data_IF_247438552588
#
_entry.id   IF_247438552588
#
_cell.length_a   1.000
_cell.length_b   1.000
_cell.length_c   1.000
_cell.angle_alpha   90.00
_cell.angle_beta   90.00
_cell.angle_gamma   90.00
#
_symmetry.space_group_name_H-M   'P 1'
#
loop_
_entity.id
_entity.type
_entity.pdbx_description
1 polymer ?
#
# COMPACT_ATOMS: atom_id res chain seq x y z
N UNK A 1 -10.17 0.59 -7.60
CA UNK A 1 -9.83 0.52 -6.09
C UNK A 1 -9.07 -0.73 -5.73
N UNK A 2 -7.42 -0.34 -5.23
CA UNK A 2 -5.95 -0.77 -5.38
C UNK A 2 -6.70 -2.81 -5.56
N UNK A 3 -6.19 -4.06 -6.18
CA UNK A 3 -5.81 -5.16 -5.72
C UNK A 3 -4.63 -5.63 -5.23
N UNK A 4 -3.80 -4.36 -4.78
CA UNK A 4 -2.76 -4.49 -4.18
C UNK A 4 -2.59 -5.08 -2.74
N UNK A 5 -3.73 -4.53 -2.07
CA UNK A 5 -3.53 -5.33 -0.56
C UNK A 5 -4.27 -6.75 -0.63
N UNK A 6 -5.03 -7.16 -1.55
CA UNK A 6 -5.17 -8.50 -1.91
C UNK A 6 -4.04 -9.45 -2.32
N UNK A 7 -3.43 -9.47 -3.47
CA UNK A 7 -2.25 -9.92 -3.79
C UNK A 7 -1.38 -9.95 -2.76
N UNK A 8 -1.06 -8.88 -2.13
CA UNK A 8 0.13 -9.01 -1.12
C UNK A 8 -0.52 -9.86 0.39
N UNK A 9 -1.53 -10.12 0.42
CA UNK A 9 -2.22 -11.05 1.46
C UNK A 9 -1.89 -12.34 0.95
N UNK A 10 -2.53 -12.48 -0.25
CA UNK A 10 -2.58 -14.07 -1.24
C UNK A 10 -0.54 -14.15 -0.88
N UNK A 11 0.41 -13.57 -1.29
CA UNK A 11 1.56 -13.49 -1.45
C UNK A 11 2.09 -14.00 0.75
N UNK A 12 1.52 -13.08 1.64
CA UNK A 12 2.12 -13.08 3.01
C UNK A 12 1.28 -15.11 3.15
N UNK A 13 0.47 -15.04 2.67
CA UNK A 13 -0.31 -16.57 3.23
C UNK A 13 0.37 -17.56 2.30
N UNK A 14 1.09 -17.13 1.44
CA UNK A 14 2.09 -18.35 0.76
C UNK A 14 3.68 -18.31 1.43
N UNK A 15 3.52 -17.34 2.65
CA UNK A 15 4.83 -17.76 3.46
C UNK A 15 6.05 -16.43 3.27
N UNK A 16 5.15 -15.56 2.34
CA UNK A 16 6.32 -14.38 1.83
C UNK A 16 6.04 -13.08 3.09
N UNK A 17 7.41 -12.76 2.67
CA UNK A 17 7.54 -11.45 3.39
C UNK A 17 7.44 -9.90 2.48
N UNK A 18 6.61 -9.61 2.60
CA UNK A 18 5.67 -8.30 1.58
C UNK A 18 5.98 -7.13 1.99
N UNK A 19 6.64 -5.96 1.40
CA UNK A 19 6.32 -4.13 1.65
C UNK A 19 5.65 -3.67 0.56
N UNK A 20 3.82 -3.01 1.47
CA UNK A 20 3.48 -2.17 0.85
C UNK A 20 3.87 -0.73 1.24
N UNK A 21 4.27 -0.14 0.24
CA UNK A 21 4.63 1.58 0.74
C UNK A 21 3.54 2.01 -0.17
N UNK A 22 3.08 3.17 0.56
CA UNK A 22 2.33 4.60 -0.34
C UNK A 22 3.47 5.68 -0.10
N UNK A 23 2.54 7.03 -0.71
CA UNK A 23 3.09 8.44 -0.15
C UNK A 23 2.79 9.10 1.15
N UNK A 24 1.54 8.66 1.46
CA UNK A 24 0.93 9.20 2.91
C UNK A 24 1.04 7.76 4.01
N UNK A 25 0.67 8.51 5.16
CA UNK A 25 0.81 7.84 6.65
C UNK A 25 -0.75 7.50 6.15
N UNK A 26 -1.60 8.23 6.21
CA UNK A 26 -3.08 8.07 5.79
C UNK A 26 -3.21 6.76 5.36
N UNK A 27 -2.67 6.69 3.83
CA UNK A 27 -2.69 5.80 3.08
C UNK A 27 -2.23 4.28 3.45
N UNK A 28 -1.34 4.64 4.44
CA UNK A 28 -0.52 3.41 4.77
C UNK A 28 -1.31 2.68 5.91
N UNK A 29 -2.37 3.78 6.37
CA UNK A 29 -2.77 3.10 8.01
C UNK A 29 -4.44 2.83 6.73
N UNK A 30 -4.97 3.45 6.21
CA UNK A 30 -6.20 2.72 5.05
C UNK A 30 -6.10 0.92 4.64
N UNK A 31 -4.44 0.99 3.96
CA UNK A 31 -4.45 0.04 3.52
C UNK A 31 -4.14 -1.23 4.24
N UNK A 32 -3.51 -0.86 5.81
CA UNK A 32 -3.71 -1.92 7.12
C UNK A 32 -4.93 -2.21 7.47
N UNK A 33 -5.56 -1.35 7.63
CA UNK A 33 -6.91 -1.50 8.29
C UNK A 33 -8.42 -2.03 7.29
N UNK A 34 -7.60 -1.82 6.01
CA UNK A 34 -8.38 -3.06 5.08
C UNK A 34 -7.79 -4.50 4.96
N UNK A 35 -6.35 -4.64 5.39
CA UNK A 35 -5.54 -6.17 5.31
C UNK A 35 -6.27 -6.25 6.68
N UNK A 36 -6.55 -6.01 7.76
CA UNK A 36 -6.70 -6.26 9.46
C UNK A 36 -8.13 -6.91 9.15
N UNK A 37 -8.52 -5.94 7.93
CA UNK A 37 -10.54 -6.62 7.84
C UNK A 37 -10.68 -8.07 7.29
N UNK A 38 -9.52 -8.48 6.41
CA UNK A 38 -9.60 -9.51 5.16
C UNK A 38 -8.92 -10.49 6.18
N UNK A 39 -8.50 -10.11 7.54
CA UNK A 39 -8.36 -11.30 7.87
C UNK A 39 -8.53 -12.67 8.15
N UNK A 40 -8.23 -14.05 8.26
CA UNK A 40 -8.63 -15.37 8.54
C UNK A 40 -8.03 -15.82 9.95
N UNK A 41 -8.39 -16.79 10.08
CA UNK A 41 -8.04 -17.47 11.64
C UNK A 41 -6.79 -17.86 11.58
N UNK A 42 -6.07 -17.56 12.38
CA UNK A 42 -4.18 -17.85 12.53
C UNK A 42 -3.58 -16.69 11.95
N UNK A 43 -4.19 -15.41 11.50
CA UNK A 43 -3.68 -14.26 11.17
C UNK A 43 -3.94 -13.04 12.37
N UNK A 44 -2.54 -12.36 12.11
CA UNK A 44 -2.58 -11.37 13.45
C UNK A 44 -2.35 -9.98 12.19
N UNK A 45 -2.95 -8.86 12.91
CA UNK A 45 -2.46 -7.29 12.60
C UNK A 45 -2.00 -7.02 13.85
N UNK A 46 -1.24 -6.15 14.01
CA UNK A 46 -0.62 -5.39 14.51
C UNK A 46 0.30 -3.82 14.62
N UNK A 47 -0.41 -3.28 15.33
CA UNK A 47 -0.02 -1.54 15.07
C UNK A 47 1.25 -1.25 15.88
N UNK A 48 2.37 -1.20 15.71
CA UNK A 48 3.53 -1.04 16.76
C UNK A 48 4.59 -0.12 15.98
N UNK A 49 4.63 1.18 16.10
CA UNK A 49 5.86 1.92 15.33
C UNK A 49 5.88 1.64 13.84
N UNK A 50 5.09 0.41 13.49
CA UNK A 50 4.79 -0.17 12.05
C UNK A 50 3.90 -0.95 12.01
N UNK A 51 2.95 -0.58 10.35
CA UNK A 51 1.88 -1.40 10.35
C UNK A 51 1.97 -2.60 9.85
N UNK A 52 1.92 -3.82 10.76
CA UNK A 52 2.04 -4.87 10.26
C UNK A 52 1.40 -6.37 10.52
N UNK A 53 1.27 -7.28 9.36
CA UNK A 53 -0.05 -7.74 9.27
C UNK A 53 1.41 -9.22 9.35
N UNK A 54 0.80 -10.21 9.39
CA UNK A 54 1.23 -11.53 9.85
C UNK A 54 0.38 -12.89 9.58
N UNK A 55 1.06 -13.61 9.06
CA UNK A 55 0.17 -15.02 8.78
C UNK A 55 1.22 -16.00 9.72
N UNK A 56 0.04 -16.76 10.51
CA UNK A 56 1.17 -17.85 11.23
C UNK A 56 2.39 -18.68 10.80
N UNK A 57 2.62 -19.27 9.45
CA UNK A 57 3.34 -19.80 8.78
C UNK A 57 4.96 -18.82 8.22
N UNK A 58 5.17 -17.43 9.15
CA UNK A 58 6.51 -16.66 8.81
C UNK A 58 6.30 -15.59 7.92
N UNK A 59 4.97 -15.75 7.31
CA UNK A 59 4.57 -14.62 6.25
C UNK A 59 4.03 -13.38 6.64
N UNK A 60 4.89 -12.18 6.04
CA UNK A 60 5.06 -11.05 7.00
C UNK A 60 4.06 -9.56 5.61
N UNK A 61 3.02 -9.52 6.06
CA UNK A 61 2.90 -8.07 5.05
C UNK A 61 3.61 -6.62 5.94
N UNK A 62 3.63 -5.81 5.51
CA UNK A 62 4.27 -4.72 6.14
C UNK A 62 3.88 -3.13 5.21
N UNK A 63 3.39 -2.59 5.96
CA UNK A 63 2.82 -0.99 4.96
C UNK A 63 3.69 0.05 6.24
N UNK A 64 3.94 0.75 5.27
CA UNK A 64 4.88 2.17 5.52
C UNK A 64 5.32 2.79 4.16
N UNK A 65 5.38 4.26 4.30
CA UNK A 65 5.74 5.48 3.28
C UNK A 65 7.10 5.09 2.59
N UNK A 66 6.83 5.49 1.14
CA UNK A 66 8.18 5.76 0.65
C UNK A 66 9.21 6.33 1.86
N UNK A 67 8.92 7.47 1.93
CA UNK A 67 9.78 8.46 3.18
C UNK A 67 10.46 7.54 4.15
N UNK A 68 9.44 6.41 5.01
CA UNK A 68 10.19 6.07 5.94
C UNK A 68 10.55 4.33 6.00
N UNK A 69 10.56 3.93 4.98
CA UNK A 69 10.86 2.69 4.09
C UNK A 69 12.28 2.54 4.30
N UNK A 70 13.14 3.34 3.90
CA UNK A 70 14.42 2.73 3.55
C UNK A 70 15.21 3.14 4.57
N UNK A 71 14.73 3.63 6.11
CA UNK A 71 15.30 3.62 7.43
C UNK A 71 14.60 2.45 8.24
N UNK A 72 13.37 2.24 8.20
CA UNK A 72 12.42 1.07 8.84
C UNK A 72 12.91 -0.37 8.31
N UNK A 73 13.32 -0.48 7.27
CA UNK A 73 13.26 -2.02 6.20
C UNK A 73 14.57 -1.79 5.76
N UNK A 74 16.10 -1.47 6.15
CA UNK A 74 17.61 -1.66 5.91
C UNK A 74 17.53 -3.32 6.18
N UNK A 75 18.35 -3.98 5.39
CA UNK A 75 18.52 -5.49 5.98
C UNK A 75 17.58 -5.86 6.40
N UNK A 76 16.20 -6.23 5.98
CA UNK A 76 15.16 -6.82 5.28
C UNK A 76 15.00 -7.48 4.62
N UNK A 77 14.99 -8.97 4.72
CA UNK A 77 14.78 -10.05 3.23
C UNK A 77 13.30 -9.71 3.34
N UNK A 78 13.05 -8.62 1.55
CA UNK A 78 12.04 -8.90 1.35
C UNK A 78 11.63 -9.33 0.27
N UNK A 79 10.40 -10.32 -0.01
CA UNK A 79 10.59 -11.53 -1.10
C UNK A 79 9.40 -10.29 -2.13
N UNK A 80 8.74 -9.73 -2.01
CA UNK A 80 8.38 -8.65 -2.63
C UNK A 80 7.98 -7.35 -1.92
N UNK A 81 8.11 -6.68 -3.33
CA UNK A 81 7.90 -4.62 -2.74
C UNK A 81 6.25 -4.06 -3.60
N UNK A 82 5.58 -3.76 -3.32
CA UNK A 82 4.48 -2.94 -3.42
C UNK A 82 4.39 -1.67 -3.64
N UNK A 83 3.89 -0.81 -4.94
CA UNK A 83 3.80 0.57 -4.58
C UNK A 83 2.66 1.16 -4.89
N UNK A 84 1.70 1.04 -4.12
CA UNK A 84 0.61 1.97 -3.93
C UNK A 84 0.19 3.18 -4.51
N UNK A 85 -0.15 3.47 -6.20
CA UNK A 85 -0.12 4.51 -6.39
C UNK A 85 -1.93 5.42 -6.67
N UNK A 86 -2.43 4.73 -5.85
CA UNK A 86 -4.15 4.91 -5.96
C UNK A 86 -4.25 6.10 -4.89
N UNK A 87 -3.52 6.75 -4.55
CA UNK A 87 -3.80 7.89 -3.69
C UNK A 87 -2.83 9.03 -4.71
N UNK A 88 -2.10 8.68 -5.55
CA UNK A 88 -0.84 9.65 -6.57
C UNK A 88 -2.23 9.96 -7.94
N UNK A 89 -3.35 8.91 -8.49
CA UNK A 89 -3.97 8.78 -8.82
C UNK A 89 -5.48 9.66 -8.70
N UNK A 90 -5.35 9.46 -7.53
CA UNK A 90 -6.98 10.69 -6.67
C UNK A 90 -5.94 11.89 -6.55
N UNK A 91 -5.15 12.07 -6.40
CA UNK A 91 -4.09 13.67 -6.55
C UNK A 91 -4.17 13.90 -7.30
N UNK A 92 -3.66 13.31 -8.46
CA UNK A 92 -3.62 13.70 -9.80
C UNK A 92 -4.87 14.32 -10.95
N UNK A 93 -6.09 13.40 -10.45
CA UNK A 93 -7.38 13.54 -11.42
C UNK A 93 -8.23 14.88 -11.14
N UNK A 94 -7.86 15.51 -10.50
CA UNK A 94 -8.19 16.91 -10.62
C UNK A 94 -7.35 17.86 -11.44
N UNK A 95 -6.10 17.46 -11.60
CA UNK A 95 -4.72 18.09 -12.47
C UNK A 95 -5.05 17.66 -13.83
N UNK A 96 -5.81 16.29 -14.15
CA UNK A 96 -6.24 16.31 -15.67
C UNK A 96 -7.44 16.64 -16.11
N UNK A 97 -8.41 17.65 -15.02
CA UNK A 97 -9.97 17.94 -15.86
C UNK A 97 -10.01 19.35 -16.45
N UNK A 98 -8.45 19.69 -15.97
CA UNK A 98 -8.55 21.68 -15.72
C UNK A 98 -7.69 21.88 -17.15
N UNK A 99 -7.30 20.74 -18.60
CA UNK A 99 -6.62 20.76 -19.48
C UNK A 99 -8.42 20.78 -20.38
N UNK A 100 -9.16 22.32 -20.21
CA UNK A 100 -10.02 22.46 -21.09
C UNK A 100 -9.40 23.48 -22.30
N UNK A 101 -9.20 22.98 -22.89
CA UNK A 101 -8.54 23.85 -24.27
C UNK A 101 -9.64 24.66 -24.67
N UNK A 102 -9.12 25.80 -24.17
CA UNK A 102 -10.61 26.91 -24.78
C UNK A 102 -10.01 27.15 -26.15
N UNK A 103 -11.49 26.66 -26.97
CA UNK A 103 -11.40 26.86 -28.53
C UNK A 103 -11.92 27.96 -28.85
N UNK A 104 -10.54 28.76 -29.23
CA UNK A 104 -10.70 30.01 -29.82
C UNK A 104 -11.57 30.00 -30.90
N UNK A 105 -12.52 29.80 -31.28
CA UNK A 105 -12.96 30.37 -32.50
C UNK A 105 -13.13 32.18 -33.05
N UNK A 106 -12.22 32.10 -33.60
CA UNK A 106 -12.49 33.65 -34.14
C UNK A 106 -13.81 33.48 -35.32
N UNK A 107 -14.66 34.58 -34.74
CA UNK A 107 -15.50 35.24 -35.82
C UNK A 107 -15.31 36.53 -36.38
#
# INVERSE_FOLDING_TARGET
>A
MSDTVERALAEMRAGRRVLVLTMTEPGARAMHDRAAALLTDGERARRSGLSVTSAADRGRLMFATIRTAPARFRGNELDSVYVDHDELRRAAAPAMMTSAVPSFICS
#
